data_IF_509585527527
#
_entry.id   IF_509585527527
#
_cell.length_a   1.000
_cell.length_b   1.000
_cell.length_c   1.000
_cell.angle_alpha   90.00
_cell.angle_beta   90.00
_cell.angle_gamma   90.00
#
_symmetry.space_group_name_H-M   'P 1'
#
loop_
_entity.id
_entity.type
_entity.pdbx_description
1 polymer ?
#
# COMPACT_ATOMS: atom_id res chain seq x y z
N UNK A 1 -4.72 -17.90 -18.63
CA UNK A 1 -4.68 -16.66 -17.77
C UNK A 1 -3.95 -16.91 -16.43
N UNK A 2 -2.94 -17.19 -16.43
CA UNK A 2 -2.55 -17.32 -14.63
C UNK A 2 -2.59 -15.99 -13.85
N UNK A 3 -2.61 -16.12 -12.56
CA UNK A 3 -3.06 -14.86 -11.98
C UNK A 3 -1.57 -15.17 -10.96
N UNK A 4 -0.69 -14.30 -11.42
CA UNK A 4 0.59 -14.20 -10.24
C UNK A 4 0.67 -13.80 -9.14
N UNK A 5 -0.70 -12.59 -8.89
CA UNK A 5 -0.84 -12.53 -7.46
C UNK A 5 -2.71 -12.96 -7.12
N UNK A 6 -3.13 -13.74 -6.27
CA UNK A 6 -4.08 -13.83 -5.90
C UNK A 6 -4.61 -14.36 -4.56
N UNK A 7 -6.03 -13.99 -4.13
CA UNK A 7 -6.23 -13.86 -2.74
C UNK A 7 -6.12 -15.73 -2.30
N UNK A 8 -5.88 -16.32 -1.44
CA UNK A 8 -5.97 -17.41 -1.12
C UNK A 8 -6.91 -18.81 -1.94
N UNK A 9 -8.07 -18.00 -2.02
CA UNK A 9 -9.37 -18.33 -3.08
C UNK A 9 -9.31 -18.41 -4.27
N UNK A 10 -7.84 -18.01 -4.89
CA UNK A 10 -7.68 -17.85 -6.11
C UNK A 10 -8.58 -17.11 -7.25
N UNK A 11 -8.61 -15.87 -6.46
CA UNK A 11 -9.59 -14.67 -6.80
C UNK A 11 -8.07 -13.44 -6.75
N UNK A 12 -8.41 -12.45 -7.83
CA UNK A 12 -7.85 -11.26 -8.21
C UNK A 12 -8.02 -10.39 -6.99
N UNK A 13 -6.30 -10.22 -6.62
CA UNK A 13 -6.56 -9.11 -5.53
C UNK A 13 -6.91 -7.91 -6.38
N UNK A 14 -8.22 -7.09 -5.09
CA UNK A 14 -8.61 -5.50 -5.32
C UNK A 14 -7.74 -4.92 -4.46
N UNK A 15 -7.29 -3.51 -5.64
CA UNK A 15 -5.61 -2.74 -4.92
C UNK A 15 -6.93 -2.12 -3.58
N UNK A 16 -8.14 -2.12 -3.47
CA UNK A 16 -8.70 -1.12 -2.16
C UNK A 16 -9.15 -2.14 -1.01
N UNK A 17 -9.03 -3.44 -1.44
CA UNK A 17 -9.27 -4.41 -0.31
C UNK A 17 -8.21 -4.65 0.18
N UNK A 18 -6.82 -4.91 -0.53
CA UNK A 18 -5.74 -4.81 -0.21
C UNK A 18 -5.22 -3.89 0.73
N UNK A 19 -5.71 -2.62 0.41
CA UNK A 19 -5.12 -1.27 1.12
C UNK A 19 -5.54 -1.55 2.33
N UNK A 20 -6.99 -1.88 2.63
CA UNK A 20 -7.65 -1.75 4.24
C UNK A 20 -7.66 -2.73 5.14
N UNK A 21 -7.09 -3.86 4.71
CA UNK A 21 -6.97 -5.54 5.13
C UNK A 21 -5.26 -5.74 5.17
N UNK A 22 -4.52 -5.29 4.71
CA UNK A 22 -2.80 -6.15 4.31
C UNK A 22 -2.24 -4.77 4.84
N UNK A 23 -2.13 -3.49 3.91
CA UNK A 23 -1.40 -2.88 3.57
C UNK A 23 -1.18 -1.59 5.37
N UNK A 24 -2.70 -1.01 5.45
CA UNK A 24 -2.84 -0.20 6.55
C UNK A 24 -2.28 -0.99 7.74
N UNK A 25 -2.50 -1.82 7.94
CA UNK A 25 -2.54 -2.88 9.17
C UNK A 25 -0.99 -2.59 9.19
N UNK A 26 -0.50 -3.24 8.42
CA UNK A 26 1.37 -3.69 8.31
C UNK A 26 1.84 -2.29 8.34
N UNK A 27 1.28 -0.99 7.86
CA UNK A 27 2.09 0.51 8.59
C UNK A 27 1.66 0.63 9.92
N UNK A 28 0.31 0.53 10.25
CA UNK A 28 -0.10 0.51 11.81
C UNK A 28 1.31 -0.09 12.45
N UNK A 29 0.94 -1.39 12.46
CA UNK A 29 1.81 -1.93 13.20
C UNK A 29 3.24 -2.09 13.38
N UNK A 30 4.30 -1.28 12.47
CA UNK A 30 5.07 -0.45 12.78
C UNK A 30 4.83 1.14 13.05
N UNK A 31 4.00 1.33 13.30
CA UNK A 31 4.25 2.82 13.15
C UNK A 31 4.01 3.75 12.30
N UNK A 32 4.44 3.43 10.87
CA UNK A 32 4.43 4.91 9.99
C UNK A 32 2.67 5.34 10.05
N UNK A 33 1.70 4.79 10.40
CA UNK A 33 0.63 5.41 10.70
C UNK A 33 0.02 5.25 11.68
N UNK A 34 -1.23 6.17 12.56
CA UNK A 34 -1.26 5.96 13.87
C UNK A 34 -2.30 4.36 13.53
N UNK A 35 -2.32 3.74 14.94
CA UNK A 35 -3.63 2.44 15.25
C UNK A 35 -5.11 3.22 14.10
N UNK A 36 -6.12 2.15 14.09
CA UNK A 36 -7.04 2.66 13.45
C UNK A 36 -7.82 2.70 14.49
N UNK A 37 -8.81 3.93 14.10
CA UNK A 37 -10.38 4.19 15.30
C UNK A 37 -11.36 2.95 14.98
N UNK A 38 -11.84 3.03 15.79
CA UNK A 38 -13.36 2.21 15.54
C UNK A 38 -14.18 3.03 15.70
N UNK A 39 -15.54 2.49 14.67
CA UNK A 39 -16.68 3.37 14.38
C UNK A 39 -17.93 2.61 15.42
N UNK A 40 -18.81 3.36 15.75
CA UNK A 40 -19.82 2.62 16.79
C UNK A 40 -20.20 1.40 16.33
N UNK A 41 -19.40 0.77 15.22
CA UNK A 41 -20.40 -0.34 14.88
C UNK A 41 -18.82 -1.27 14.38
N UNK A 42 -17.86 -0.84 15.39
CA UNK A 42 -16.73 -1.50 15.35
C UNK A 42 -15.91 -1.58 14.43
N UNK A 43 -16.27 -1.08 13.32
CA UNK A 43 -15.36 -0.79 12.08
C UNK A 43 -14.38 0.00 11.90
N UNK A 44 -13.35 -0.48 11.60
CA UNK A 44 -11.78 -0.62 11.71
C UNK A 44 -11.53 0.55 10.43
N UNK A 45 -11.38 1.84 11.24
CA UNK A 45 -10.74 3.17 10.30
C UNK A 45 -9.80 3.63 10.09
N UNK A 46 -9.02 3.35 9.09
CA UNK A 46 -7.33 4.03 8.95
C UNK A 46 -7.33 5.02 8.87
N UNK A 47 -6.63 6.21 8.85
CA UNK A 47 -6.30 7.78 8.36
C UNK A 47 -5.41 7.15 7.10
N UNK A 48 -6.40 8.19 6.25
CA UNK A 48 -5.98 7.80 4.90
C UNK A 48 -4.94 8.76 4.82
N UNK A 49 -3.56 8.81 4.50
CA UNK A 49 -2.79 10.41 4.23
C UNK A 49 -2.44 9.62 2.61
N UNK A 50 -1.87 11.10 1.85
CA UNK A 50 -1.68 10.60 0.59
C UNK A 50 0.21 10.54 0.08
N UNK A 51 0.85 10.79 1.86
CA UNK A 51 2.15 9.99 2.01
C UNK A 51 2.37 8.78 2.22
N UNK A 52 1.35 8.20 3.32
CA UNK A 52 1.19 6.65 3.60
C UNK A 52 0.28 5.47 2.95
N UNK A 53 -0.60 6.49 1.66
CA UNK A 53 -1.05 4.98 0.71
C UNK A 53 0.15 4.36 -0.04
N UNK A 54 -0.65 2.81 -0.53
CA UNK A 54 0.37 2.44 -1.61
C UNK A 54 0.88 2.62 -2.99
N UNK A 55 0.68 3.94 -2.91
CA UNK A 55 1.18 4.56 -3.90
C UNK A 55 2.38 5.88 -3.43
N UNK A 56 2.50 5.76 -2.57
CA UNK A 56 3.50 6.61 -1.43
C UNK A 56 4.86 5.48 -1.35
N UNK A 57 4.65 4.00 -2.19
CA UNK A 57 6.18 3.41 -2.03
C UNK A 57 6.60 3.35 -3.44
N UNK A 58 5.66 3.71 -4.33
CA UNK A 58 6.13 3.66 -5.84
C UNK A 58 7.13 4.92 -6.16
N UNK A 59 6.31 6.52 -5.59
CA UNK A 59 7.26 7.43 -5.42
C UNK A 59 8.40 7.18 -4.42
N UNK A 60 8.30 6.89 -3.28
CA UNK A 60 9.72 6.45 -2.75
C UNK A 60 10.59 5.63 -3.93
N UNK A 61 10.07 4.51 -4.15
CA UNK A 61 10.83 3.62 -4.71
C UNK A 61 11.67 4.91 -6.31
N UNK A 62 10.62 5.51 -6.74
CA UNK A 62 10.83 6.27 -8.05
C UNK A 62 12.04 7.34 -7.34
N UNK A 63 11.70 8.24 -6.36
CA UNK A 63 13.10 9.02 -5.54
C UNK A 63 14.33 8.60 -5.64
N UNK A 64 14.40 7.22 -4.77
CA UNK A 64 16.00 6.56 -4.39
C UNK A 64 16.18 5.89 -5.71
N UNK A 65 15.59 5.87 -6.50
CA UNK A 65 16.12 5.06 -8.28
C UNK A 65 16.65 6.49 -8.74
N UNK A 66 15.99 7.57 -8.83
CA UNK A 66 16.52 9.39 -9.29
C UNK A 66 17.81 9.58 -8.59
N UNK A 67 17.77 9.12 -7.13
CA UNK A 67 18.68 9.63 -6.46
C UNK A 67 20.32 9.00 -7.07
N UNK A 68 19.74 7.63 -6.78
CA UNK A 68 21.14 6.74 -7.50
C UNK A 68 21.73 6.72 -8.69
N UNK A 69 21.25 7.88 -9.51
CA UNK A 69 21.84 7.87 -10.57
C UNK A 69 21.03 7.16 -11.79
N UNK A 70 19.64 6.49 -11.48
CA UNK A 70 19.69 5.80 -12.60
C UNK A 70 18.95 6.86 -13.87
N UNK A 71 19.64 6.09 -15.25
CA UNK A 71 19.25 7.01 -16.35
C UNK A 71 17.58 7.44 -16.67
N UNK A 72 16.97 8.29 -16.32
CA UNK A 72 15.68 8.79 -17.11
C UNK A 72 15.15 7.66 -18.07
N UNK A 73 16.15 6.99 -18.91
CA UNK A 73 15.44 6.55 -20.12
C UNK A 73 15.52 5.23 -20.11
N UNK A 74 15.45 4.95 -19.13
CA UNK A 74 15.33 3.17 -18.34
C UNK A 74 13.68 2.91 -17.16
N UNK A 75 13.37 4.47 -17.24
CA UNK A 75 11.76 4.21 -16.54
C UNK A 75 10.90 4.31 -17.15
N UNK A 76 10.54 4.44 -18.49
CA UNK A 76 10.07 5.08 -19.37
C UNK A 76 9.48 3.76 -20.42
#
# INVERSE_FOLDING_TARGET
>A
MELMFAWTVGKQIRGRNYDETIWKPALATVGVIPPPTRDNRGRRHYITDRKTGMHALRHHFASVALHNGVNIKELA
#
